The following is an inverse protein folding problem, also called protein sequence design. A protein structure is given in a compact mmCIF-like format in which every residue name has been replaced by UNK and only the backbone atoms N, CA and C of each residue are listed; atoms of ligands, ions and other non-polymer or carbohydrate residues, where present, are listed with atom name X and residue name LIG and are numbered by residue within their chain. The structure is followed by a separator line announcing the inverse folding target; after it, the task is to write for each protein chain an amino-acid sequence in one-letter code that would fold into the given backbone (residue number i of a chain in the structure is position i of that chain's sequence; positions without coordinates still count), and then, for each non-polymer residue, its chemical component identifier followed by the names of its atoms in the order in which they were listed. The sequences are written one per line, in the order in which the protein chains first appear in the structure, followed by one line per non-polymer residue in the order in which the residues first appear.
data_IF_921845030842
#
_entry.id   IF_921845030842
#
_cell.length_a   1.000
_cell.length_b   1.000
_cell.length_c   1.000
_cell.angle_alpha   90.00
_cell.angle_beta   90.00
_cell.angle_gamma   90.00
#
_symmetry.space_group_name_H-M   'P 1'
#
loop_
_entity.id
_entity.type
_entity.pdbx_description
1 polymer ?
#
# COMPACT_ATOMS: atom_id res chain seq x y z
N UNK A 1 7.11 -40.91 13.75
CA UNK A 1 6.68 -41.55 12.33
C UNK A 1 6.10 -41.77 12.83
N UNK A 2 4.88 -42.42 12.10
CA UNK A 2 4.07 -43.21 12.76
C UNK A 2 3.90 -44.88 12.28
N UNK A 3 3.89 -45.62 12.95
CA UNK A 3 4.35 -47.10 13.12
C UNK A 3 2.81 -47.84 13.21
N UNK A 4 2.62 -48.22 11.82
CA UNK A 4 1.44 -48.66 11.45
C UNK A 4 1.82 -50.58 11.66
N UNK A 5 1.36 -51.05 12.62
CA UNK A 5 0.99 -52.26 13.18
C UNK A 5 0.17 -53.11 12.61
N UNK A 6 -0.75 -53.03 11.39
CA UNK A 6 -1.06 -54.27 10.37
C UNK A 6 -1.19 -53.87 9.26
N UNK A 7 -1.00 -55.34 8.41
CA UNK A 7 -1.03 -55.13 6.82
C UNK A 7 -2.99 -54.07 6.33
N UNK A 8 -2.14 -53.14 6.32
CA UNK A 8 -3.60 -52.39 5.92
C UNK A 8 -3.25 -51.17 5.13
N UNK A 9 -4.62 -50.61 4.09
CA UNK A 9 -4.53 -49.07 4.11
C UNK A 9 -4.63 -47.95 4.82
N UNK A 10 -4.12 -47.30 5.18
CA UNK A 10 -4.06 -45.95 5.99
C UNK A 10 -4.13 -44.76 5.22
N UNK A 11 -4.93 -44.06 5.01
CA UNK A 11 -5.46 -42.82 4.50
C UNK A 11 -5.10 -41.63 5.80
N UNK A 12 -4.13 -40.92 5.48
CA UNK A 12 -3.64 -39.82 6.21
C UNK A 12 -4.01 -38.64 5.42
N UNK A 13 -4.80 -37.53 5.95
CA UNK A 13 -5.50 -36.21 5.22
C UNK A 13 -4.59 -35.52 5.69
N UNK A 14 -3.63 -35.18 4.78
CA UNK A 14 -2.56 -34.25 5.46
C UNK A 14 -3.77 -32.97 4.70
N UNK A 15 -3.74 -32.18 5.81
CA UNK A 15 -4.41 -30.88 5.19
C UNK A 15 -3.49 -29.92 3.88
N UNK A 16 -3.76 -30.40 2.84
CA UNK A 16 -2.73 -29.43 1.79
C UNK A 16 -4.03 -28.02 1.87
N UNK A 17 -3.87 -27.36 2.47
CA UNK A 17 -4.31 -25.96 2.93
C UNK A 17 -3.79 -25.29 1.82
N UNK A 18 -3.97 -25.21 0.73
CA UNK A 18 -3.28 -24.11 -0.28
C UNK A 18 -3.76 -23.22 -0.06
N UNK A 19 -2.28 -22.17 0.26
CA UNK A 19 -2.43 -20.77 0.89
C UNK A 19 -2.95 -19.83 -0.25
N UNK A 20 -3.96 -20.02 -0.34
CA UNK A 20 -4.29 -19.03 -2.26
C UNK A 20 -3.82 -17.67 -2.28
N UNK A 21 -3.17 -17.51 -3.45
CA UNK A 21 -2.44 -15.94 -3.46
C UNK A 21 -3.56 -15.61 -3.83
N UNK A 22 -4.08 -14.23 -2.39
CA UNK A 22 -4.89 -13.69 -2.84
C UNK A 22 -4.41 -12.17 -3.54
N UNK A 23 -5.54 -11.92 -4.47
CA UNK A 23 -4.99 -10.74 -5.14
C UNK A 23 -5.05 -9.50 -4.98
N UNK A 24 -3.70 -9.33 -5.16
CA UNK A 24 -3.37 -8.02 -4.33
C UNK A 24 -3.77 -7.08 -5.45
N UNK A 25 -4.27 -5.60 -5.24
CA UNK A 25 -4.74 -4.86 -5.74
C UNK A 25 -3.52 -4.31 -7.17
N UNK A 26 -3.69 -4.90 -8.77
CA UNK A 26 -2.71 -3.86 -9.86
C UNK A 26 -2.44 -2.67 -9.78
N UNK A 27 -3.33 -1.74 -8.90
CA UNK A 27 -3.35 -0.09 -9.32
C UNK A 27 -3.64 0.37 -8.19
N UNK A 28 -2.55 0.31 -7.54
CA UNK A 28 -1.83 1.08 -6.00
C UNK A 28 -0.39 2.49 -6.97
N UNK A 29 -1.41 3.34 -7.30
CA UNK A 29 -0.47 4.66 -7.60
C UNK A 29 0.52 5.46 -6.46
N UNK A 30 0.95 6.02 -6.60
CA UNK A 30 2.13 6.76 -5.58
C UNK A 30 2.14 8.14 -6.10
N UNK A 31 1.86 9.12 -5.19
CA UNK A 31 2.36 10.63 -6.26
C UNK A 31 2.96 11.50 -4.89
N UNK A 32 3.92 12.30 -5.54
CA UNK A 32 4.95 12.57 -4.83
C UNK A 32 5.19 14.18 -4.84
N UNK A 33 4.60 15.05 -4.01
CA UNK A 33 4.54 16.20 -4.33
C UNK A 33 4.28 17.58 -3.42
N UNK A 34 4.52 18.83 -3.96
CA UNK A 34 4.15 20.05 -2.42
C UNK A 34 2.66 20.03 -2.67
N UNK A 35 2.21 19.52 -1.25
CA UNK A 35 1.45 20.26 -0.63
C UNK A 35 1.20 20.94 0.60
N UNK A 36 -0.33 22.37 0.34
CA UNK A 36 -0.23 23.56 1.42
C UNK A 36 -0.14 22.63 3.10
N UNK A 37 -0.81 21.49 3.15
CA UNK A 37 -0.79 20.71 4.44
C UNK A 37 -0.79 19.23 4.53
N UNK A 38 -0.81 18.80 5.64
CA UNK A 38 -0.05 17.51 5.94
C UNK A 38 0.54 16.71 6.16
N UNK A 39 1.39 15.88 6.35
CA UNK A 39 2.72 15.21 7.20
C UNK A 39 3.40 14.90 6.14
N UNK A 40 4.69 15.40 6.22
CA UNK A 40 5.63 16.08 5.44
C UNK A 40 6.90 14.33 5.44
N UNK A 41 6.82 14.17 4.28
CA UNK A 41 7.89 12.81 3.78
C UNK A 41 7.34 11.98 4.26
N UNK A 42 6.09 11.65 4.58
CA UNK A 42 5.27 10.58 5.56
C UNK A 42 4.34 9.79 4.37
N UNK A 43 4.84 8.61 3.77
CA UNK A 43 3.70 7.76 2.50
C UNK A 43 1.94 7.73 3.92
N UNK A 44 1.08 8.24 3.14
CA UNK A 44 -0.05 8.30 3.68
C UNK A 44 -0.97 7.48 2.45
N UNK A 45 -1.72 6.44 2.89
CA UNK A 45 -2.64 5.94 1.56
C UNK A 45 -3.82 6.39 1.81
N UNK A 46 -4.28 6.96 0.83
CA UNK A 46 -5.25 7.51 0.41
C UNK A 46 -6.34 6.33 -0.74
N UNK A 47 -7.59 6.50 -0.23
CA UNK A 47 -8.56 5.60 -1.07
C UNK A 47 -9.43 6.43 -2.07
N UNK A 48 -9.62 7.59 -1.73
CA UNK A 48 -10.63 8.52 -2.27
C UNK A 48 -9.92 10.03 -2.01
N UNK A 49 -10.82 10.79 -3.00
CA UNK A 49 -10.70 12.45 -2.99
C UNK A 49 -10.95 12.87 -1.74
N UNK A 50 -12.01 12.77 -0.71
CA UNK A 50 -12.18 13.54 0.58
C UNK A 50 -11.08 12.85 1.31
N UNK A 51 -10.31 11.75 1.15
CA UNK A 51 -9.41 11.47 2.10
C UNK A 51 -8.08 12.60 1.97
N UNK A 52 -8.14 12.71 0.72
CA UNK A 52 -6.95 13.46 0.03
C UNK A 52 -7.11 14.80 0.64
N UNK A 53 -8.03 15.29 0.33
CA UNK A 53 -8.41 16.78 0.56
C UNK A 53 -8.42 17.10 2.01
N UNK A 54 -9.15 16.27 3.19
CA UNK A 54 -8.63 16.15 4.95
C UNK A 54 -7.64 15.56 4.85
N UNK A 55 -6.38 14.97 4.40
CA UNK A 55 -4.96 14.99 4.78
C UNK A 55 -4.15 16.40 4.56
N UNK A 56 -4.33 16.61 2.86
CA UNK A 56 -3.17 17.58 2.10
C UNK A 56 -3.71 18.69 1.74
N UNK A 57 -4.85 18.87 2.01
CA UNK A 57 -5.98 19.77 1.44
C UNK A 57 -6.34 20.10 0.15
N UNK A 58 -7.65 21.26 -0.45
CA UNK A 58 -7.85 21.26 -1.39
C UNK A 58 -6.81 21.91 -2.48
N UNK A 59 -7.39 22.24 -3.71
CA UNK A 59 -6.72 23.07 -4.88
C UNK A 59 -6.09 24.19 -4.23
N UNK A 60 -5.03 24.24 -3.96
CA UNK A 60 -3.93 25.62 -3.56
C UNK A 60 -3.47 25.86 -5.06
N UNK A 61 -3.22 27.20 -5.18
CA UNK A 61 -2.61 27.86 -6.12
C UNK A 61 -0.75 27.49 -5.72
N UNK A 62 -0.01 27.34 -6.59
CA UNK A 62 1.55 26.57 -6.72
C UNK A 62 1.32 25.32 -5.83
N UNK A 63 0.50 24.48 -5.98
CA UNK A 63 0.38 23.17 -6.04
C UNK A 63 0.24 22.38 -6.55
N UNK A 64 0.42 21.50 -7.42
CA UNK A 64 -0.40 20.58 -8.03
C UNK A 64 -0.54 19.07 -8.07
N UNK A 65 0.00 18.66 -6.80
CA UNK A 65 -0.33 17.43 -5.82
C UNK A 65 -1.68 17.12 -6.44
N UNK A 66 -3.13 18.33 -5.86
CA UNK A 66 -4.05 17.87 -5.79
C UNK A 66 -4.87 17.40 -7.23
N UNK A 67 -4.33 18.20 -7.97
CA UNK A 67 -4.78 17.98 -9.66
C UNK A 67 -4.43 16.91 -10.35
N UNK A 68 -3.59 16.58 -9.57
CA UNK A 68 -2.91 14.92 -10.03
C UNK A 68 -3.92 13.98 -9.36
N UNK A 69 -4.49 14.39 -8.02
CA UNK A 69 -4.62 13.01 -7.27
C UNK A 69 -6.40 12.99 -7.49
N UNK A 70 -6.64 14.25 -7.71
CA UNK A 70 -8.13 14.55 -8.33
C UNK A 70 -8.27 13.93 -9.74
N UNK A 71 -7.29 13.92 -10.70
CA UNK A 71 -7.40 12.81 -11.89
C UNK A 71 -7.37 11.60 -11.91
N UNK A 72 -6.67 11.52 -10.49
CA UNK A 72 -5.96 9.87 -10.49
C UNK A 72 -7.80 9.20 -10.25
N UNK A 73 -7.85 9.78 -8.96
CA UNK A 73 -9.78 9.47 -8.38
C UNK A 73 -10.89 9.56 -9.92
N UNK A 74 -10.76 10.80 -10.35
CA UNK A 74 -11.69 10.80 -11.56
C UNK A 74 -11.68 10.08 -12.46
N UNK A 75 -10.64 9.48 -12.93
CA UNK A 75 -10.34 8.17 -13.72
C UNK A 75 -10.49 7.21 -13.61
N UNK A 76 -11.17 6.49 -12.34
CA UNK A 76 -11.20 5.31 -11.71
C UNK A 76 -10.22 4.86 -10.57
N UNK A 77 -8.83 5.26 -10.34
CA UNK A 77 -7.93 5.35 -9.68
C UNK A 77 -8.66 4.74 -8.61
N UNK A 78 -7.98 3.72 -7.26
CA UNK A 78 -8.94 3.03 -6.64
C UNK A 78 -7.76 3.24 -5.20
N UNK A 79 -6.71 3.12 -5.10
CA UNK A 79 -5.76 3.70 -4.23
C UNK A 79 -4.72 4.61 -4.32
N UNK A 80 -3.98 4.82 -3.51
CA UNK A 80 -3.19 5.75 -4.12
C UNK A 80 -2.33 6.06 -2.49
N UNK A 81 -0.67 5.91 -2.58
CA UNK A 81 -0.29 6.56 -1.70
C UNK A 81 -0.05 7.94 -1.97
N UNK A 82 0.30 9.00 -0.70
CA UNK A 82 0.73 10.21 -1.40
C UNK A 82 1.38 10.37 -0.53
N UNK A 83 2.48 11.19 -0.67
CA UNK A 83 3.63 11.86 -0.19
C UNK A 83 4.08 13.41 -0.25
N UNK A 84 3.63 14.32 0.68
CA UNK A 84 3.60 16.08 0.68
C UNK A 84 5.57 15.58 1.08
N UNK A 85 6.31 16.42 -0.07
CA UNK A 85 7.50 16.98 0.04
C UNK A 85 7.79 18.25 0.65
N UNK A 86 9.02 18.95 0.77
CA UNK A 86 8.98 19.74 1.36
C UNK A 86 10.52 20.15 2.66
N UNK A 87 11.05 21.26 2.65
CA UNK A 87 12.32 21.42 3.08
C UNK A 87 13.69 21.50 2.32
N UNK A 88 14.57 22.02 2.74
CA UNK A 88 15.92 21.81 2.38
C UNK A 88 16.73 20.63 1.92
N UNK A 89 17.30 20.73 0.95
CA UNK A 89 18.07 18.80 0.72
C UNK A 89 18.74 19.02 2.20
N UNK A 90 18.70 18.10 2.91
CA UNK A 90 19.27 18.12 4.26
C UNK A 90 18.58 17.17 5.01
N UNK A 91 18.69 15.64 5.18
CA UNK A 91 18.06 14.70 5.71
C UNK A 91 16.52 14.14 5.37
N UNK A 92 16.98 13.11 5.81
CA UNK A 92 15.35 11.58 5.21
C UNK A 92 15.11 11.59 3.68
N UNK A 93 16.28 11.01 2.92
CA UNK A 93 15.67 10.25 1.98
C UNK A 93 15.58 8.96 2.72
N UNK A 94 14.31 8.93 2.74
CA UNK A 94 14.04 7.24 2.45
C UNK A 94 14.51 6.16 3.56
N UNK A 95 13.58 6.17 4.86
CA UNK A 95 13.09 4.74 5.07
C UNK A 95 11.60 4.36 4.68
N UNK A 96 11.59 4.01 3.05
CA UNK A 96 10.86 3.01 2.74
C UNK A 96 11.15 2.16 3.74
N UNK A 97 9.98 2.06 4.29
CA UNK A 97 9.89 0.19 5.53
C UNK A 97 9.22 -0.24 4.58
N UNK A 98 9.69 -0.73 3.97
CA UNK A 98 9.30 -2.25 2.72
C UNK A 98 9.49 -3.06 4.38
N UNK A 99 8.89 -3.47 4.81
CA UNK A 99 9.26 -4.40 5.67
C UNK A 99 8.67 -5.79 4.65
N UNK A 100 9.71 -6.50 3.80
CA UNK A 100 8.72 -7.69 3.17
C UNK A 100 7.71 -8.14 4.47
N UNK A 101 7.05 -8.38 4.00
CA UNK A 101 6.07 -9.18 4.43
C UNK A 101 6.40 -10.71 4.40
N UNK A 102 6.76 -11.04 5.83
CA UNK A 102 7.76 -12.35 6.44
C UNK A 102 6.79 -13.43 5.85
N UNK A 103 7.28 -13.85 4.51
CA UNK A 103 6.90 -15.66 4.09
C UNK A 103 6.72 -16.75 5.51
N UNK A 104 5.85 -16.50 6.26
CA UNK A 104 6.01 -17.69 7.32
C UNK A 104 5.68 -18.79 6.40
N UNK A 105 5.79 -19.81 6.57
CA UNK A 105 6.00 -20.88 6.01
C UNK A 105 4.44 -21.68 7.25
#
# INVERSE_FOLDING_TARGET
MPSYLSPGVYVEEVASGSRPIEGVGTSVAAFVGLAPSGPLNEPTLVTNWTQFVAAFGAFTDGYYLAHSVYGFFNNGGSAAYVVRVGGAPGGAAGEASGAPAAVTG
#
